data_IF_999846732694
#
_entry.id   IF_999846732694
#
_cell.length_a   1.000
_cell.length_b   1.000
_cell.length_c   1.000
_cell.angle_alpha   90.00
_cell.angle_beta   90.00
_cell.angle_gamma   90.00
#
_symmetry.space_group_name_H-M   'P 1'
#
loop_
_entity.id
_entity.type
_entity.pdbx_description
1 polymer ?
#
# COMPACT_ATOMS: atom_id res chain seq x y z
N UNK A 1 10.77 -6.70 3.67
CA UNK A 1 10.62 -8.05 4.56
C UNK A 1 11.73 -9.13 4.25
N UNK A 2 12.77 -9.78 4.72
CA UNK A 2 13.62 -10.75 4.34
C UNK A 2 13.35 -12.03 5.32
N UNK A 3 13.64 -12.67 4.45
CA UNK A 3 12.99 -14.45 4.78
C UNK A 3 14.47 -15.04 5.36
N UNK A 4 14.74 -16.04 5.93
CA UNK A 4 16.21 -16.72 6.59
C UNK A 4 15.51 -18.27 7.24
N UNK A 5 16.61 -19.03 7.11
CA UNK A 5 16.72 -19.93 7.84
C UNK A 5 15.95 -20.31 8.80
N UNK A 6 15.72 -19.51 9.97
CA UNK A 6 14.93 -19.38 11.17
C UNK A 6 13.30 -19.04 10.99
N UNK A 7 12.99 -18.39 9.58
CA UNK A 7 11.54 -18.17 9.26
C UNK A 7 10.70 -19.19 9.16
N UNK A 8 9.87 -19.65 9.95
CA UNK A 8 8.69 -20.66 9.97
C UNK A 8 7.55 -20.31 8.71
N UNK A 9 6.94 -21.45 7.46
CA UNK A 9 5.68 -20.90 7.48
C UNK A 9 4.37 -20.60 7.58
N UNK A 10 4.01 -20.22 9.24
CA UNK A 10 3.79 -19.45 9.77
C UNK A 10 3.45 -18.65 10.01
N UNK A 11 5.15 -18.20 10.47
CA UNK A 11 5.50 -16.71 10.36
C UNK A 11 5.31 -15.51 9.29
N UNK A 12 5.73 -16.85 8.21
CA UNK A 12 5.53 -15.78 6.71
C UNK A 12 3.57 -15.57 6.30
N UNK A 13 2.90 -16.97 6.67
CA UNK A 13 1.42 -16.31 6.80
C UNK A 13 0.94 -15.16 7.40
N UNK A 14 1.17 -15.21 8.49
CA UNK A 14 0.79 -14.68 9.91
C UNK A 14 1.55 -12.52 9.36
N UNK A 15 2.61 -13.16 8.62
CA UNK A 15 3.17 -11.41 7.94
C UNK A 15 2.37 -11.58 6.91
N UNK A 16 1.45 -11.93 5.85
CA UNK A 16 1.16 -11.71 4.83
C UNK A 16 -0.15 -11.70 5.43
N UNK A 17 -1.20 -11.60 6.27
CA UNK A 17 -2.19 -11.51 6.45
C UNK A 17 -2.45 -10.17 7.49
N UNK A 18 -0.99 -9.66 8.04
CA UNK A 18 -1.04 -8.67 8.92
C UNK A 18 -0.90 -7.44 7.63
N UNK A 19 0.28 -8.02 6.57
CA UNK A 19 0.74 -6.78 5.56
C UNK A 19 -1.12 -6.26 4.87
N UNK A 20 -1.99 -7.64 4.20
CA UNK A 20 -3.29 -7.32 3.33
C UNK A 20 -3.99 -6.61 4.90
N UNK A 21 -4.36 -6.74 6.10
CA UNK A 21 -4.57 -6.18 6.73
C UNK A 21 -4.86 -4.71 6.69
N UNK A 22 -3.65 -4.32 7.23
CA UNK A 22 -2.98 -2.78 7.15
C UNK A 22 -2.96 -2.23 5.70
N UNK A 23 -2.44 -2.97 4.90
CA UNK A 23 -2.92 -2.46 3.40
C UNK A 23 -4.40 -1.64 2.79
N UNK A 24 -5.07 -3.06 3.46
CA UNK A 24 -6.63 -2.99 3.03
C UNK A 24 -6.91 -1.57 3.79
N UNK A 25 -6.90 -1.40 5.10
CA UNK A 25 -7.11 -0.21 6.12
C UNK A 25 -6.58 0.82 5.43
N UNK A 26 -5.49 1.11 5.21
CA UNK A 26 -5.08 2.53 4.63
C UNK A 26 -5.74 2.76 3.29
N UNK A 27 -6.11 1.64 2.85
CA UNK A 27 -6.61 1.78 1.34
C UNK A 27 -8.41 2.33 1.78
N UNK A 28 -9.16 2.21 2.52
CA UNK A 28 -10.40 2.31 3.12
C UNK A 28 -10.31 4.14 3.11
N UNK A 29 -8.96 4.71 4.24
CA UNK A 29 -9.06 5.79 4.18
C UNK A 29 -7.88 6.64 3.17
N UNK A 30 -7.93 6.37 1.85
CA UNK A 30 -7.16 7.02 1.11
C UNK A 30 -7.49 7.54 -0.15
N UNK A 31 -7.62 8.78 0.05
CA UNK A 31 -8.64 9.50 -1.13
C UNK A 31 -7.85 9.11 -2.45
N UNK A 32 -6.64 8.87 -2.64
CA UNK A 32 -5.89 8.03 -3.31
C UNK A 32 -6.31 6.85 -4.10
N UNK A 33 -6.85 5.62 -3.23
CA UNK A 33 -7.11 4.95 -3.59
C UNK A 33 -9.01 4.96 -3.75
N UNK A 34 -9.66 5.41 -3.64
CA UNK A 34 -11.00 6.23 -4.31
C UNK A 34 -10.94 6.69 -5.58
N UNK A 35 -9.71 7.16 -5.40
CA UNK A 35 -9.94 7.91 -7.20
C UNK A 35 -9.07 7.05 -7.90
N UNK A 36 -8.21 5.94 -7.84
CA UNK A 36 -7.78 4.72 -8.41
C UNK A 36 -9.57 3.89 -8.79
N UNK A 37 -9.80 3.75 -7.96
CA UNK A 37 -11.57 3.52 -8.23
C UNK A 37 -12.16 3.75 -8.94
N UNK A 38 -11.97 4.85 -8.94
CA UNK A 38 -12.91 5.62 -9.85
C UNK A 38 -12.25 5.84 -11.48
N UNK A 39 -11.25 5.26 -11.84
CA UNK A 39 -10.13 4.98 -12.93
C UNK A 39 -10.03 6.41 -13.10
N UNK A 40 -9.42 7.19 -12.58
CA UNK A 40 -8.48 8.29 -12.62
C UNK A 40 -7.16 8.14 -12.42
N UNK A 41 -6.36 8.49 -12.94
CA UNK A 41 -4.83 7.95 -12.70
C UNK A 41 -3.92 9.01 -11.88
N UNK A 42 -3.94 8.68 -10.88
CA UNK A 42 -2.97 9.80 -9.79
C UNK A 42 -1.91 10.04 -9.90
N UNK A 43 -1.42 9.65 -11.17
CA UNK A 43 -0.09 10.06 -11.35
C UNK A 43 -0.15 12.01 -12.21
N UNK A 44 -1.28 11.66 -12.81
CA UNK A 44 -1.74 13.42 -13.71
C UNK A 44 -2.27 14.33 -12.71
N UNK A 45 -2.21 13.82 -11.44
CA UNK A 45 -2.24 14.96 -10.21
C UNK A 45 -1.00 15.83 -9.88
N UNK A 46 -1.03 17.18 -10.09
CA UNK A 46 0.06 17.77 -9.95
C UNK A 46 0.14 18.07 -8.35
N UNK A 47 1.42 17.31 -8.01
CA UNK A 47 1.68 17.29 -6.89
C UNK A 47 2.43 18.88 -5.95
N UNK A 48 2.41 19.01 -4.92
CA UNK A 48 3.08 19.96 -4.35
C UNK A 48 4.45 20.04 -4.48
N UNK A 49 5.31 18.94 -4.29
CA UNK A 49 6.72 18.96 -4.81
C UNK A 49 7.03 19.41 -6.36
N UNK A 50 6.10 19.17 -6.97
CA UNK A 50 7.00 19.98 -8.58
C UNK A 50 6.50 21.14 -8.55
N UNK A 51 5.71 21.80 -7.60
CA UNK A 51 5.30 23.18 -7.90
C UNK A 51 6.81 23.98 -6.85
N UNK A 52 8.05 23.47 -6.50
CA UNK A 52 8.91 24.40 -6.17
C UNK A 52 10.26 24.25 -7.61
N UNK A 53 10.29 23.93 -8.47
CA UNK A 53 11.32 23.89 -9.53
C UNK A 53 10.77 24.57 -10.32
#
# INVERSE_FOLDING_TARGET
FGLGRFTTEEEVDFAVALCVKHVSRLREMSPLWEMVQEGIDPSTIQWTQDAHH
#
